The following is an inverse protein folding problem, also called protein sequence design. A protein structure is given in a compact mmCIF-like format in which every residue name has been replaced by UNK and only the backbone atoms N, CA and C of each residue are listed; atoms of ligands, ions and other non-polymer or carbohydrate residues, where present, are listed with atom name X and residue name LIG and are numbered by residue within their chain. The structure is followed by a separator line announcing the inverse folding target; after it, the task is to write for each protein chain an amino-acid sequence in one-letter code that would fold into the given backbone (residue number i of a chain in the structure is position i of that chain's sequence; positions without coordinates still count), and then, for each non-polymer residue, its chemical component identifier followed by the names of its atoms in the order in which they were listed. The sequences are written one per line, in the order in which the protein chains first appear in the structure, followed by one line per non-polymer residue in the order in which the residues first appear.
data_IF_839868604529
#
_entry.id   IF_839868604529
#
_cell.length_a   1.000
_cell.length_b   1.000
_cell.length_c   1.000
_cell.angle_alpha   90.00
_cell.angle_beta   90.00
_cell.angle_gamma   90.00
#
_symmetry.space_group_name_H-M   'P 1'
#
loop_
_entity.id
_entity.type
_entity.pdbx_description
1 polymer ?
#
# COMPACT_ATOMS: atom_id res chain seq x y z
N UNK A 1 -11.62 -1.21 -5.87
CA UNK A 1 -10.36 -0.96 -6.49
C UNK A 1 -9.42 -2.36 -6.69
N UNK A 2 -8.82 -2.05 -7.49
CA UNK A 2 -8.33 -2.84 -8.02
C UNK A 2 -6.26 -2.78 -7.59
N UNK A 3 -5.69 -3.53 -7.13
CA UNK A 3 -4.25 -4.00 -6.45
C UNK A 3 -3.40 -2.40 -7.43
N UNK A 4 -3.18 -2.89 -8.38
CA UNK A 4 -2.70 -1.57 -8.93
C UNK A 4 -3.30 0.09 -9.32
N UNK A 5 -4.47 -0.06 -8.88
CA UNK A 5 -5.36 1.12 -8.79
C UNK A 5 -4.57 1.69 -7.00
N UNK A 6 -5.02 0.45 -5.87
CA UNK A 6 -4.02 1.31 -5.35
C UNK A 6 -2.71 1.23 -4.82
N UNK A 7 -1.91 0.52 -5.46
CA UNK A 7 -0.68 0.92 -5.73
C UNK A 7 -0.61 2.46 -5.96
N UNK A 8 -1.07 2.71 -6.99
CA UNK A 8 -0.85 4.42 -7.72
C UNK A 8 -1.20 5.03 -6.16
N UNK A 9 -2.47 4.73 -5.52
CA UNK A 9 -3.00 5.74 -4.50
C UNK A 9 -2.10 6.13 -3.26
N UNK A 10 -1.53 4.79 -2.66
CA UNK A 10 -1.38 4.91 -2.01
C UNK A 10 0.66 5.32 -2.04
N UNK A 11 1.03 5.26 -3.20
CA UNK A 11 2.02 5.46 -3.81
C UNK A 11 1.89 7.12 -3.75
N UNK A 12 1.08 7.82 -4.18
CA UNK A 12 0.73 9.41 -4.79
C UNK A 12 0.28 9.68 -3.24
N UNK A 13 -0.59 8.99 -1.98
CA UNK A 13 -0.37 9.83 -0.61
C UNK A 13 1.07 9.75 -0.19
N UNK A 14 1.96 8.82 -0.32
CA UNK A 14 3.11 8.84 0.44
C UNK A 14 4.44 9.65 -0.10
N UNK A 15 4.23 10.24 -1.05
CA UNK A 15 5.16 10.56 -2.05
C UNK A 15 5.70 12.23 -1.67
N UNK A 16 4.81 12.38 -1.01
CA UNK A 16 5.59 13.74 0.22
C UNK A 16 5.50 13.67 1.42
N UNK A 17 5.75 12.24 1.96
CA UNK A 17 6.18 12.13 3.37
C UNK A 17 7.62 11.08 3.19
N UNK A 18 7.86 10.19 2.08
CA UNK A 18 8.83 8.82 1.72
C UNK A 18 9.39 9.54 0.31
N UNK A 19 10.83 9.22 0.41
CA UNK A 19 11.65 9.37 -1.09
C UNK A 19 11.83 8.06 -1.92
N UNK A 20 10.77 6.78 -1.10
CA UNK A 20 10.99 5.84 -1.61
C UNK A 20 9.38 5.01 -1.58
N UNK A 21 8.66 6.43 -1.60
CA UNK A 21 6.81 5.89 -1.91
C UNK A 21 6.19 4.87 -2.29
N UNK A 22 6.85 4.40 -3.53
CA UNK A 22 6.51 3.12 -4.50
C UNK A 22 6.89 1.65 -3.49
N UNK A 23 7.75 1.89 -2.68
CA UNK A 23 8.29 0.63 -1.72
C UNK A 23 7.19 0.55 -1.13
N UNK A 24 7.29 1.49 -0.55
CA UNK A 24 6.47 2.01 1.19
C UNK A 24 5.24 1.80 0.76
N UNK A 25 4.43 1.88 -0.28
CA UNK A 25 3.20 1.64 -0.98
C UNK A 25 3.16 -0.12 -1.45
N UNK A 26 4.01 -0.76 -1.71
CA UNK A 26 4.38 -2.20 -1.93
C UNK A 26 4.35 -2.95 -0.97
N UNK A 27 5.13 -2.19 0.50
CA UNK A 27 5.48 -3.34 1.81
C UNK A 27 3.62 -2.82 2.63
N UNK A 28 2.95 -1.80 2.36
CA UNK A 28 1.59 -1.73 2.45
C UNK A 28 0.60 -2.94 2.09
N UNK A 29 0.73 -2.78 0.75
CA UNK A 29 0.20 -3.39 0.57
C UNK A 29 0.27 -5.33 0.72
N UNK A 30 1.53 -5.26 0.22
CA UNK A 30 1.88 -6.75 0.62
C UNK A 30 1.71 -7.40 2.64
N UNK A 31 1.46 -6.39 2.95
CA UNK A 31 1.37 -6.98 4.76
C UNK A 31 -0.19 -6.84 4.64
N UNK A 32 -0.74 -6.73 3.99
CA UNK A 32 -2.54 -6.61 4.35
C UNK A 32 -2.94 -7.36 3.44
N UNK A 33 -2.47 -7.90 2.14
CA UNK A 33 -2.72 -8.81 1.30
C UNK A 33 -2.41 -10.03 1.09
N UNK A 34 -0.94 -10.45 2.33
CA UNK A 34 -0.14 -10.93 2.30
C UNK A 34 0.74 -11.79 1.03
N UNK A 35 0.47 -10.78 0.11
CA UNK A 35 1.12 -10.99 -1.39
C UNK A 35 2.45 -10.14 -1.43
N UNK A 36 3.28 -11.39 -1.92
CA UNK A 36 4.61 -10.60 -2.08
C UNK A 36 4.88 -9.72 -3.61
N UNK A 37 5.84 -8.91 -3.02
CA UNK A 37 5.90 -7.67 -4.57
C UNK A 37 5.72 -8.18 -6.08
N UNK A 38 6.18 -9.16 -6.29
CA UNK A 38 5.95 -10.17 -7.55
C UNK A 38 4.33 -10.37 -7.91
N UNK A 39 3.99 -10.72 -6.90
CA UNK A 39 2.36 -11.32 -6.72
C UNK A 39 1.67 -10.16 -7.07
N UNK A 40 1.72 -9.13 -6.18
CA UNK A 40 1.14 -7.88 -6.05
C UNK A 40 1.32 -7.12 -7.94
N UNK A 41 2.07 -7.28 -8.61
CA UNK A 41 2.63 -7.25 -9.89
C UNK A 41 1.74 -7.87 -10.83
N UNK A 42 1.85 -9.33 -10.41
CA UNK A 42 0.93 -10.45 -11.28
C UNK A 42 -0.06 -9.80 -11.05
N UNK A 43 -0.86 -9.71 -10.06
CA UNK A 43 -2.08 -10.15 -9.98
C UNK A 43 -3.01 -8.24 -9.97
N UNK A 44 -2.06 -7.66 -10.45
CA UNK A 44 -2.72 -6.01 -10.44
C UNK A 44 -3.98 -5.94 -10.52
N UNK A 45 -4.60 -7.05 -11.65
CA UNK A 45 -5.89 -6.64 -11.76
C UNK A 45 -7.07 -7.35 -10.65
N UNK A 46 -6.60 -7.87 -9.82
CA UNK A 46 -7.44 -8.59 -8.69
C UNK A 46 -8.20 -7.06 -8.08
N UNK A 47 -9.46 -7.69 -7.91
CA UNK A 47 -10.29 -6.50 -6.93
C UNK A 47 -9.93 -6.68 -5.54
N UNK A 48 -9.42 -5.73 -4.31
CA UNK A 48 -9.13 -5.44 -3.08
C UNK A 48 -10.56 -5.77 -2.70
N UNK A 49 -10.79 -5.89 -1.51
CA UNK A 49 -12.36 -6.43 -0.46
C UNK A 49 -12.27 -5.50 0.46
N UNK A 50 -13.33 -4.75 0.37
CA UNK A 50 -13.66 -3.31 1.29
C UNK A 50 -12.50 -3.63 2.47
N UNK A 51 -12.56 -4.53 3.64
CA UNK A 51 -11.57 -4.73 5.04
C UNK A 51 -10.09 -4.59 4.49
N UNK A 52 -9.62 -5.00 3.04
CA UNK A 52 -8.39 -5.05 2.90
C UNK A 52 -8.14 -3.27 2.60
N UNK A 53 -8.95 -2.69 1.93
CA UNK A 53 -9.58 -1.15 1.40
C UNK A 53 -8.97 -0.36 2.94
N UNK A 54 -9.65 -0.74 3.61
CA UNK A 54 -10.07 0.20 4.83
C UNK A 54 -8.24 -0.37 5.86
N UNK A 55 -8.06 -1.21 5.74
CA UNK A 55 -6.69 -1.53 6.43
C UNK A 55 -5.34 -0.59 5.83
N UNK A 56 -5.58 -0.89 4.79
CA UNK A 56 -4.39 -0.27 3.88
C UNK A 56 -4.58 1.06 4.48
N UNK A 57 -5.99 2.14 3.95
CA UNK A 57 -5.80 3.05 4.16
C UNK A 57 -5.22 3.65 5.90
N UNK A 58 -5.79 3.14 6.78
CA UNK A 58 -5.45 3.00 8.38
C UNK A 58 -3.72 2.94 7.63
N UNK A 59 -3.08 1.96 7.64
CA UNK A 59 -1.58 2.14 7.63
C UNK A 59 -0.64 3.18 6.54
N UNK A 60 -1.66 3.29 5.67
CA UNK A 60 -1.48 4.56 4.50
C UNK A 60 -0.86 6.05 5.64
N UNK A 61 -2.37 6.30 6.17
CA UNK A 61 -2.59 7.50 6.94
C UNK A 61 -1.60 7.05 8.27
N UNK A 62 -1.11 6.43 9.45
CA UNK A 62 0.15 5.84 9.86
C UNK A 62 1.40 6.23 9.38
N UNK A 63 1.66 6.11 8.40
CA UNK A 63 3.03 6.41 7.47
C UNK A 63 2.79 8.02 6.72
N UNK A 64 1.75 8.48 6.50
CA UNK A 64 1.48 9.90 6.22
C UNK A 64 1.73 10.75 7.19
N UNK A 65 1.37 9.93 8.76
CA UNK A 65 1.77 10.91 10.06
C UNK A 65 3.05 10.45 10.38
N UNK A 66 4.12 10.35 9.38
CA UNK A 66 5.55 10.41 9.90
C UNK A 66 5.97 9.13 10.43
N UNK A 67 4.80 8.07 11.07
CA UNK A 67 5.54 6.85 11.57
C UNK A 67 6.12 6.12 10.80
N UNK A 68 7.09 5.32 11.30
CA UNK A 68 8.31 4.68 10.27
C UNK A 68 7.55 3.34 9.88
N UNK A 69 8.21 3.21 8.87
CA UNK A 69 8.09 2.37 8.08
C UNK A 69 7.65 0.56 8.65
N UNK A 70 9.18 0.18 9.98
CA UNK A 70 9.57 -0.95 10.53
C UNK A 70 8.05 -1.14 11.55
N UNK A 71 7.04 -0.17 11.48
CA UNK A 71 6.18 -0.57 13.30
C UNK A 71 4.76 -0.38 12.37
N UNK A 72 4.93 -0.35 10.89
CA UNK A 72 3.59 -0.65 10.13
C UNK A 72 3.53 -1.65 9.60
#
# INVERSE_FOLDING_TARGET
MLIKEALKDVTGKLAKVSESASLDASLILSKVTGYSKLELFMKDEEVLMADKITEIEALTQRRVSHEPMAYI
#
